data_IF_397710854413
#
_entry.id   IF_397710854413
#
_cell.length_a   1.000
_cell.length_b   1.000
_cell.length_c   1.000
_cell.angle_alpha   90.00
_cell.angle_beta   90.00
_cell.angle_gamma   90.00
#
_symmetry.space_group_name_H-M   'P 1'
#
loop_
_entity.id
_entity.type
_entity.pdbx_description
1 polymer ?
#
# COMPACT_ATOMS: atom_id res chain seq x y z
N UNK A 1 -19.02 9.16 -18.14
CA UNK A 1 -17.83 9.04 -17.31
C UNK A 1 -17.45 7.63 -16.82
N UNK A 2 -16.50 7.60 -17.89
CA UNK A 2 -15.77 5.98 -17.80
C UNK A 2 -15.39 5.73 -16.57
N UNK A 3 -15.95 4.96 -16.31
CA UNK A 3 -14.96 4.42 -15.18
C UNK A 3 -14.54 3.21 -15.48
N UNK A 4 -12.96 3.28 -14.72
CA UNK A 4 -12.19 2.20 -14.75
C UNK A 4 -11.60 0.89 -14.58
N UNK A 5 -12.18 0.38 -14.94
CA UNK A 5 -12.41 -1.07 -14.15
C UNK A 5 -11.34 -2.15 -13.78
N UNK A 6 -10.92 -3.09 -12.82
CA UNK A 6 -9.80 -3.73 -12.57
C UNK A 6 -8.79 -3.90 -13.92
N UNK A 7 -9.49 -5.16 -14.83
CA UNK A 7 -8.96 -5.45 -15.60
C UNK A 7 -7.85 -4.79 -16.79
N UNK A 8 -9.01 -3.32 -16.12
CA UNK A 8 -8.16 -1.74 -17.24
C UNK A 8 -7.02 -1.81 -16.68
N UNK A 9 -6.61 -1.53 -14.87
CA UNK A 9 -5.55 -1.39 -15.08
C UNK A 9 -4.38 -2.31 -14.53
N UNK A 10 -4.80 -3.74 -14.24
CA UNK A 10 -4.29 -4.87 -14.66
C UNK A 10 -3.44 -5.11 -15.86
N UNK A 11 -4.02 -5.12 -17.03
CA UNK A 11 -3.28 -4.49 -18.22
C UNK A 11 -2.58 -3.20 -18.26
N UNK A 12 -2.96 -2.52 -17.54
CA UNK A 12 -1.62 -1.08 -17.82
C UNK A 12 -0.75 -1.17 -16.83
N UNK A 13 -0.78 -2.27 -16.23
CA UNK A 13 0.49 -2.56 -15.04
C UNK A 13 1.70 -3.25 -15.95
N UNK A 14 1.11 -4.30 -16.68
CA UNK A 14 2.04 -4.98 -17.86
C UNK A 14 2.57 -4.00 -18.93
N UNK A 15 1.91 -3.01 -18.67
CA UNK A 15 2.53 -1.51 -20.29
C UNK A 15 3.74 -1.09 -19.30
N UNK A 16 3.09 -0.53 -18.45
CA UNK A 16 4.12 0.51 -17.18
C UNK A 16 5.54 -0.05 -16.45
N UNK A 17 5.14 -1.65 -15.94
CA UNK A 17 6.02 -1.82 -14.54
C UNK A 17 6.88 -2.59 -15.57
N UNK A 18 7.90 -2.82 -14.58
CA UNK A 18 9.23 -3.67 -15.37
C UNK A 18 8.56 -5.31 -15.64
N UNK A 19 9.31 -5.67 -16.01
CA UNK A 19 9.46 -7.63 -16.35
C UNK A 19 9.51 -7.81 -15.12
N UNK A 20 10.54 -7.68 -14.48
CA UNK A 20 10.58 -8.29 -12.95
C UNK A 20 9.54 -7.84 -12.01
N UNK A 21 8.53 -6.85 -12.19
CA UNK A 21 7.91 -6.20 -10.88
C UNK A 21 6.88 -7.62 -10.84
N UNK A 22 6.31 -7.13 -9.53
CA UNK A 22 4.77 -8.37 -9.11
C UNK A 22 3.93 -7.82 -10.17
N UNK A 23 3.13 -8.47 -10.56
CA UNK A 23 1.83 -8.31 -11.41
C UNK A 23 0.33 -8.57 -10.66
N UNK A 24 -0.78 -7.51 -10.66
CA UNK A 24 -2.08 -7.90 -9.74
C UNK A 24 -2.54 -8.97 -10.02
N UNK A 25 -2.53 -9.26 -11.16
CA UNK A 25 -3.03 -10.56 -12.12
C UNK A 25 -2.43 -11.67 -11.40
N UNK A 26 -0.98 -11.70 -11.34
CA UNK A 26 -0.25 -12.62 -11.26
C UNK A 26 0.39 -13.00 -9.50
N UNK A 27 -1.04 -12.55 -8.87
CA UNK A 27 -0.92 -12.85 -7.77
C UNK A 27 -1.07 -14.55 -7.47
N UNK A 28 -1.00 -14.76 -6.41
CA UNK A 28 -0.68 -16.15 -5.39
C UNK A 28 -2.28 -16.08 -5.19
N UNK A 29 -3.07 -15.25 -5.39
CA UNK A 29 -4.15 -15.50 -4.73
C UNK A 29 -4.26 -15.54 -2.67
N UNK A 30 -5.23 -14.95 -2.57
CA UNK A 30 -5.65 -15.19 -1.05
C UNK A 30 -6.04 -16.85 -0.82
N UNK A 31 -5.44 -16.94 1.04
CA UNK A 31 -5.89 -18.20 1.55
C UNK A 31 -6.83 -18.68 1.95
N UNK A 32 -7.89 -17.51 2.18
CA UNK A 32 -9.74 -17.87 1.47
C UNK A 32 -9.69 -17.60 0.02
N UNK A 33 -10.62 -17.82 -0.48
CA UNK A 33 -11.17 -17.72 -1.69
C UNK A 33 -12.04 -16.45 -1.70
N UNK A 34 -12.34 -15.18 -2.73
CA UNK A 34 -12.95 -14.19 -2.61
C UNK A 34 -12.91 -14.11 -3.67
N UNK A 35 -13.91 -13.28 -4.04
CA UNK A 35 -14.86 -12.96 -5.54
C UNK A 35 -13.80 -11.57 -5.73
N UNK A 36 -13.07 -11.70 -7.09
CA UNK A 36 -11.86 -9.85 -7.68
C UNK A 36 -13.00 -8.57 -7.30
N UNK A 37 -12.61 -7.61 -6.97
CA UNK A 37 -13.23 -6.08 -6.91
C UNK A 37 -13.45 -6.24 -8.52
N UNK A 38 -14.55 -5.36 -8.49
CA UNK A 38 -14.82 -4.74 -9.82
C UNK A 38 -13.53 -3.65 -10.47
N UNK A 39 -13.57 -3.23 -9.45
CA UNK A 39 -12.36 -1.58 -10.01
C UNK A 39 -11.41 -1.47 -9.34
N UNK A 40 -10.96 -2.46 -8.50
CA UNK A 40 -9.64 -2.33 -7.94
C UNK A 40 -8.82 -3.90 -8.32
N UNK A 41 -7.55 -3.54 -7.86
CA UNK A 41 -6.36 -4.70 -8.16
C UNK A 41 -6.70 -5.54 -6.89
N UNK A 42 -6.09 -6.86 -6.70
CA UNK A 42 -5.98 -7.20 -5.23
C UNK A 42 -5.03 -6.43 -4.37
N UNK A 43 -3.51 -5.66 -4.78
CA UNK A 43 -3.18 -5.08 -4.19
C UNK A 43 -3.97 -3.79 -3.83
N UNK A 44 -4.60 -3.26 -4.19
CA UNK A 44 -5.37 -2.03 -3.97
C UNK A 44 -6.41 -2.84 -2.75
N UNK A 45 -6.84 -3.30 -3.07
CA UNK A 45 -7.82 -3.65 -1.90
C UNK A 45 -7.19 -4.14 -0.88
N UNK A 46 -6.17 -4.65 -0.37
CA UNK A 46 -5.40 -5.29 0.46
C UNK A 46 -4.82 -3.80 0.96
N UNK A 47 -4.41 -3.09 0.05
CA UNK A 47 -3.97 -1.10 0.75
C UNK A 47 -4.63 -1.22 1.58
N UNK A 48 -6.08 -0.86 0.78
CA UNK A 48 -7.54 -0.45 1.63
C UNK A 48 -7.65 -1.38 3.47
N UNK A 49 -7.84 -2.61 3.29
CA UNK A 49 -7.92 -3.20 4.24
C UNK A 49 -6.39 -2.91 5.34
N UNK A 50 -5.48 -3.11 5.20
CA UNK A 50 -4.54 -2.97 6.17
C UNK A 50 -4.55 -1.03 6.66
N UNK A 51 -5.06 -0.20 5.64
CA UNK A 51 -5.42 1.12 6.22
C UNK A 51 -6.83 1.59 7.17
N UNK A 52 -7.37 0.57 6.88
CA UNK A 52 -8.80 0.56 7.81
C UNK A 52 -8.52 -0.51 9.33
N UNK A 53 -7.44 -1.54 9.55
CA UNK A 53 -7.24 -1.99 10.36
C UNK A 53 -7.36 -1.76 11.83
N UNK A 54 -7.46 -2.11 12.84
CA UNK A 54 -7.36 -2.07 13.87
C UNK A 54 -5.55 -1.76 14.13
N UNK A 55 -5.48 -2.50 13.82
CA UNK A 55 -3.65 -2.84 14.41
C UNK A 55 -3.24 -1.50 13.78
N UNK A 56 -3.13 -0.94 12.26
CA UNK A 56 -2.91 -0.13 11.93
C UNK A 56 -3.29 1.61 12.66
N UNK A 57 -4.43 1.52 12.77
CA UNK A 57 -4.95 2.96 13.61
C UNK A 57 -4.45 3.19 15.30
N UNK A 58 -3.81 2.18 15.81
CA UNK A 58 -3.14 1.60 16.69
C UNK A 58 -1.86 2.43 16.41
N UNK A 59 -1.12 2.54 15.01
CA UNK A 59 0.10 3.35 15.42
C UNK A 59 0.34 4.70 15.63
N UNK A 60 -0.95 5.12 15.66
CA UNK A 60 -1.05 6.44 15.81
C UNK A 60 -0.55 6.93 16.92
N UNK A 61 -1.19 6.16 18.02
CA UNK A 61 -0.61 6.02 19.36
C UNK A 61 0.71 5.14 20.22
N UNK A 62 1.13 4.75 19.07
CA UNK A 62 2.82 4.14 19.30
C UNK A 62 3.88 4.91 19.03
N UNK A 63 4.80 5.38 20.23
CA UNK A 63 5.82 5.78 19.40
C UNK A 63 7.27 5.03 18.86
N UNK A 64 7.39 6.13 18.37
CA UNK A 64 9.00 5.76 17.00
C UNK A 64 10.40 5.59 18.15
N UNK A 65 11.25 4.93 18.04
CA UNK A 65 12.04 5.06 19.36
C UNK A 65 12.26 6.02 19.97
N UNK A 66 12.46 7.35 19.95
CA UNK A 66 13.06 8.67 20.60
C UNK A 66 12.11 9.59 21.07
N UNK A 67 12.54 9.21 22.59
CA UNK A 67 11.83 10.46 23.66
C UNK A 67 12.61 11.66 23.71
N UNK A 68 13.06 12.06 22.97
CA UNK A 68 13.53 13.76 22.65
C UNK A 68 13.02 14.09 23.88
N UNK A 69 13.63 14.43 24.77
CA UNK A 69 13.13 15.01 26.56
C UNK A 69 12.90 16.53 26.16
N UNK A 70 12.97 17.35 25.05
CA UNK A 70 13.06 18.58 25.03
C UNK A 70 12.79 18.68 23.52
N UNK A 71 10.71 19.47 23.44
CA UNK A 71 10.90 19.51 21.34
C UNK A 71 9.41 18.87 21.33
N UNK A 72 7.95 19.61 21.01
CA UNK A 72 6.83 18.81 20.88
C UNK A 72 6.98 18.09 19.63
N UNK A 73 7.72 17.46 19.43
CA UNK A 73 6.88 16.74 18.16
C UNK A 73 7.86 15.36 17.82
N UNK A 74 6.82 14.65 19.22
CA UNK A 74 7.36 12.98 19.24
C UNK A 74 6.79 12.34 17.70
N UNK A 75 8.05 11.63 17.14
CA UNK A 75 7.15 10.58 16.04
C UNK A 75 6.36 9.52 16.59
N UNK A 76 5.46 9.34 15.89
CA UNK A 76 4.70 8.12 16.46
C UNK A 76 4.96 6.83 15.25
N UNK A 77 4.37 5.47 15.15
CA UNK A 77 4.61 4.60 14.33
C UNK A 77 4.19 4.81 13.02
N UNK A 78 2.88 5.31 13.30
CA UNK A 78 1.82 6.04 12.10
C UNK A 78 2.66 6.64 11.24
N UNK A 79 3.37 8.15 11.50
CA UNK A 79 4.41 8.84 10.91
C UNK A 79 5.11 8.08 10.30
N UNK A 80 6.26 7.61 10.67
CA UNK A 80 7.20 6.27 10.23
C UNK A 80 6.75 5.33 9.29
N UNK A 81 5.47 5.18 9.79
CA UNK A 81 4.64 4.26 8.36
C UNK A 81 4.54 4.66 7.25
N UNK A 82 3.98 5.84 7.32
CA UNK A 82 4.04 7.10 6.51
C UNK A 82 5.34 7.39 5.69
N UNK A 83 5.90 7.88 5.83
CA UNK A 83 7.29 8.34 5.45
C UNK A 83 8.05 7.52 4.86
N UNK A 84 7.93 6.22 5.37
CA UNK A 84 8.25 4.56 4.90
C UNK A 84 7.72 4.37 3.30
N UNK A 85 6.21 4.55 3.63
CA UNK A 85 5.50 4.35 2.68
C UNK A 85 5.71 5.23 1.13
N UNK A 86 5.94 6.49 1.56
CA UNK A 86 6.65 7.31 0.52
C UNK A 86 7.86 7.58 0.29
N UNK A 87 9.04 7.09 0.63
CA UNK A 87 10.38 6.96 0.57
C UNK A 87 10.17 5.77 -0.72
N UNK A 88 9.74 4.30 -0.14
CA UNK A 88 9.52 2.76 -1.08
C UNK A 88 9.30 3.24 -2.10
N UNK A 89 7.74 4.08 -2.21
CA UNK A 89 7.35 4.52 -3.84
C UNK A 89 7.67 5.07 -4.74
N UNK A 90 8.37 6.34 -3.88
CA UNK A 90 9.49 7.48 -4.66
C UNK A 90 10.70 6.38 -4.98
N UNK A 91 11.38 5.46 -4.56
CA UNK A 91 12.13 3.89 -5.20
C UNK A 91 11.85 3.18 -6.75
N UNK A 92 10.24 3.05 -5.46
CA UNK A 92 10.08 1.67 -7.18
C UNK A 92 9.54 2.43 -8.32
N UNK A 93 8.93 3.81 -8.24
CA UNK A 93 8.24 4.39 -9.37
C UNK A 93 9.39 4.17 -10.32
N UNK A 94 10.21 4.76 -10.15
CA UNK A 94 11.86 4.82 -11.37
C UNK A 94 12.07 3.32 -12.00
N UNK A 95 12.14 2.48 -10.94
CA UNK A 95 12.21 0.77 -11.06
C UNK A 95 11.32 0.40 -12.32
N UNK A 96 10.05 0.94 -12.48
CA UNK A 96 9.26 0.06 -12.95
C UNK A 96 8.02 -1.03 -11.64
#
# INVERSE_FOLDING_TARGET
MLSIRREDLEAREHQILSPEAAFSDQSKGRAIAEEPDQYRTCYQCDRDRILHSKSFRRLAHKTQVFLAPEGDHYRTRLIHTLEVSQIARSIARPLG
#
